data_IF_696387858043
#
_entry.id   IF_696387858043
#
_cell.length_a   1.000
_cell.length_b   1.000
_cell.length_c   1.000
_cell.angle_alpha   90.00
_cell.angle_beta   90.00
_cell.angle_gamma   90.00
#
_symmetry.space_group_name_H-M   'P 1'
#
loop_
_entity.id
_entity.type
_entity.pdbx_description
1 polymer ?
#
# COMPACT_ATOMS: atom_id res chain seq x y z
N UNK A 1 0.23 -23.56 4.37
CA UNK A 1 -0.34 -21.73 4.44
C UNK A 1 -0.37 -21.73 2.98
N UNK A 2 -2.06 -21.17 3.08
CA UNK A 2 -2.95 -20.55 1.74
C UNK A 2 -3.04 -19.21 1.90
N UNK A 3 -2.44 -18.58 0.83
CA UNK A 3 -2.59 -16.84 0.63
C UNK A 3 -3.48 -16.79 -0.20
N UNK A 4 -4.47 -15.42 0.13
CA UNK A 4 -5.23 -15.00 -0.87
C UNK A 4 -4.91 -13.44 -1.24
N UNK A 5 -5.38 -13.05 -2.49
CA UNK A 5 -5.03 -11.69 -2.88
C UNK A 5 -6.31 -10.82 -2.59
N UNK A 6 -6.48 -9.93 -2.38
CA UNK A 6 -7.52 -9.05 -2.15
C UNK A 6 -7.70 -7.57 -2.27
N UNK A 7 -8.69 -6.76 -2.76
CA UNK A 7 -8.46 -5.30 -2.90
C UNK A 7 -7.95 -5.05 -1.40
N UNK A 8 -6.91 -4.07 -1.58
CA UNK A 8 -6.38 -2.96 -0.44
C UNK A 8 -7.32 -2.19 0.10
N UNK A 9 -8.46 -2.43 0.96
CA UNK A 9 -9.22 -1.65 1.82
C UNK A 9 -8.62 -0.26 2.21
N UNK A 10 -8.95 0.85 3.15
CA UNK A 10 -8.35 1.48 3.77
C UNK A 10 -7.76 0.73 5.40
N UNK A 11 -8.94 -0.07 5.75
CA UNK A 11 -8.21 -0.57 7.08
C UNK A 11 -6.97 -1.62 6.73
N UNK A 12 -6.34 -2.03 5.75
CA UNK A 12 -5.00 -2.42 5.22
C UNK A 12 -4.22 -1.25 5.46
N UNK A 13 -5.11 -0.53 4.63
CA UNK A 13 -3.89 0.62 4.46
C UNK A 13 -3.13 1.42 5.33
N UNK A 14 -3.74 1.60 6.29
CA UNK A 14 -3.96 2.12 7.92
C UNK A 14 -3.39 1.41 8.76
N UNK A 15 -3.15 0.02 8.79
CA UNK A 15 -2.11 -1.03 9.29
C UNK A 15 -1.01 -1.03 9.03
N UNK A 16 -0.58 -0.62 7.61
CA UNK A 16 0.27 -0.65 6.89
C UNK A 16 1.50 0.35 7.52
N UNK A 17 0.42 1.57 7.85
CA UNK A 17 1.25 2.62 8.40
C UNK A 17 1.75 2.33 9.96
N UNK A 18 1.20 1.47 10.77
CA UNK A 18 1.75 1.06 11.93
C UNK A 18 2.73 -0.34 11.83
N UNK A 19 3.23 -0.75 10.36
CA UNK A 19 4.35 -1.30 10.60
C UNK A 19 5.87 -0.69 10.50
N UNK A 20 6.40 -1.30 11.69
CA UNK A 20 7.90 -0.46 11.53
C UNK A 20 8.88 -1.45 11.91
N UNK A 21 9.78 -0.96 11.36
CA UNK A 21 11.15 -1.50 11.02
C UNK A 21 12.09 -0.95 11.52
N UNK A 22 13.13 -1.73 12.17
CA UNK A 22 14.18 -1.38 12.43
C UNK A 22 15.40 -1.66 11.69
N UNK A 23 16.54 -0.46 11.95
CA UNK A 23 17.84 -0.65 11.43
C UNK A 23 17.89 -0.39 9.89
N UNK A 24 18.44 -1.13 9.03
CA UNK A 24 18.71 -0.66 7.54
C UNK A 24 17.20 -0.72 6.88
N UNK A 25 16.14 -1.82 7.51
CA UNK A 25 14.76 -2.07 7.26
C UNK A 25 14.10 -0.32 7.50
N UNK A 26 14.09 0.02 8.29
CA UNK A 26 13.67 1.55 8.50
C UNK A 26 13.23 2.75 7.57
N UNK A 27 13.79 2.85 6.39
CA UNK A 27 13.47 3.21 5.48
C UNK A 27 11.53 2.82 4.63
N UNK A 28 11.55 1.26 4.74
CA UNK A 28 10.35 0.75 4.68
C UNK A 28 8.83 1.72 5.16
N UNK A 29 9.25 1.85 6.30
CA UNK A 29 7.99 2.73 7.34
C UNK A 29 7.96 3.79 7.06
N UNK A 30 6.35 3.51 6.96
CA UNK A 30 5.53 4.81 6.08
C UNK A 30 4.71 5.63 7.90
N UNK A 31 4.94 6.59 7.45
CA UNK A 31 4.33 7.71 8.55
C UNK A 31 2.80 7.37 8.44
N UNK A 32 2.59 8.54 9.62
CA UNK A 32 1.43 7.96 10.35
C UNK A 32 0.10 8.28 9.27
N UNK A 33 -0.86 7.58 9.17
CA UNK A 33 -1.84 8.23 8.36
C UNK A 33 -2.46 9.00 7.90
N UNK A 34 -2.24 9.75 9.10
CA UNK A 34 -2.67 11.51 8.49
C UNK A 34 -1.87 12.19 7.63
N UNK A 35 -0.70 11.65 8.20
CA UNK A 35 0.50 12.67 7.38
C UNK A 35 0.81 12.23 5.65
N UNK A 36 0.74 10.90 5.44
CA UNK A 36 0.48 10.52 3.99
C UNK A 36 -0.58 11.01 3.52
N UNK A 37 -1.80 11.16 4.25
CA UNK A 37 -3.41 11.64 3.14
C UNK A 37 -3.14 12.85 3.21
N UNK A 38 -2.51 13.61 3.96
CA UNK A 38 -2.43 14.99 3.96
C UNK A 38 -1.69 15.37 2.38
N UNK A 39 -0.75 14.82 2.49
CA UNK A 39 0.08 14.61 1.20
C UNK A 39 -0.14 13.76 0.07
N UNK A 40 -1.53 13.26 0.03
CA UNK A 40 -2.16 12.92 -1.24
C UNK A 40 -1.03 11.81 -1.92
N UNK A 41 -0.65 10.65 -0.85
CA UNK A 41 -0.11 9.28 -1.36
C UNK A 41 -0.92 8.35 -2.29
N UNK A 42 -0.64 8.02 -3.10
CA UNK A 42 -1.64 7.04 -3.51
C UNK A 42 -2.58 5.71 -2.75
N UNK A 43 -1.91 5.58 -1.90
CA UNK A 43 -2.70 4.74 -1.04
C UNK A 43 -3.47 4.88 -0.20
N UNK A 44 -4.10 5.88 -0.32
CA UNK A 44 -4.68 6.88 0.59
C UNK A 44 -6.05 7.39 -0.03
N UNK A 45 -5.36 7.53 -1.44
CA UNK A 45 -6.28 7.81 -2.40
C UNK A 45 -7.34 6.88 -2.86
N UNK A 46 -8.54 6.26 -2.71
CA UNK A 46 -9.81 5.35 -2.83
C UNK A 46 -9.36 4.29 -4.40
N UNK A 47 -9.28 5.43 -4.99
CA UNK A 47 -9.70 5.02 -6.40
C UNK A 47 -8.25 4.42 -6.83
N UNK A 48 -6.89 5.29 -6.82
CA UNK A 48 -6.15 4.68 -7.01
C UNK A 48 -5.72 3.61 -6.21
N UNK A 49 -6.07 3.55 -5.08
CA UNK A 49 -5.52 2.14 -3.85
C UNK A 49 -6.18 0.93 -4.41
N UNK A 50 -7.58 1.27 -5.22
CA UNK A 50 -8.25 -0.50 -5.22
C UNK A 50 -7.60 -0.83 -6.74
N UNK A 51 -6.99 0.27 -7.98
CA UNK A 51 -6.13 0.10 -8.88
C UNK A 51 -4.51 0.22 -8.64
N UNK A 52 -3.84 -0.02 -8.02
CA UNK A 52 -2.54 0.46 -8.04
C UNK A 52 -2.25 -0.94 -6.70
N UNK A 53 -3.11 -0.97 -5.57
CA UNK A 53 -2.59 -1.88 -4.57
C UNK A 53 -3.26 -3.03 -4.73
N UNK A 54 -2.32 -4.21 -4.43
CA UNK A 54 -3.06 -5.95 -3.95
C UNK A 54 -2.51 -6.17 -2.04
N UNK A 55 -3.80 -6.45 -1.70
CA UNK A 55 -3.08 -7.05 -0.63
C UNK A 55 -3.26 -8.31 -0.19
N UNK A 56 -2.00 -8.83 0.52
CA UNK A 56 -2.11 -10.44 0.40
C UNK A 56 -2.65 -10.83 1.63
N UNK A 57 -3.36 -11.30 1.83
CA UNK A 57 -3.70 -11.90 2.97
C UNK A 57 -3.52 -13.53 3.39
N UNK A 58 -3.21 -13.80 4.64
CA UNK A 58 -3.60 -14.83 5.21
C UNK A 58 -4.94 -15.35 5.99
N UNK A 59 -5.62 -16.48 6.34
CA UNK A 59 -6.62 -16.71 6.65
C UNK A 59 -6.48 -16.38 8.17
N UNK A 60 -5.21 -16.81 8.82
CA UNK A 60 -5.30 -17.03 10.16
C UNK A 60 -4.49 -16.20 10.93
N UNK A 61 -3.89 -14.92 9.97
CA UNK A 61 -3.27 -14.12 10.24
C UNK A 61 -3.50 -12.68 9.98
N UNK A 62 -4.43 -12.51 9.07
CA UNK A 62 -5.27 -11.02 8.21
C UNK A 62 -3.37 -10.72 7.15
N UNK A 63 -3.44 -9.40 7.49
CA UNK A 63 -2.62 -8.57 6.12
C UNK A 63 -0.92 -9.51 6.57
N UNK A 64 -0.17 -9.50 5.36
CA UNK A 64 0.95 -10.39 5.73
C UNK A 64 2.22 -9.05 4.88
N UNK A 65 1.36 -8.72 3.60
CA UNK A 65 2.14 -7.80 3.00
C UNK A 65 1.16 -7.19 1.87
N UNK A 66 1.89 -6.02 0.60
CA UNK A 66 1.04 -6.02 -0.18
C UNK A 66 2.12 -5.65 -1.65
N UNK A 67 1.34 -5.53 -2.82
CA UNK A 67 1.90 -5.23 -3.74
C UNK A 67 1.18 -4.10 -4.47
N UNK A 68 2.35 -3.39 -5.00
CA UNK A 68 2.26 -2.16 -5.60
C UNK A 68 1.94 -1.89 -7.00
N UNK A 69 1.52 -1.83 -8.09
CA UNK A 69 1.76 -2.18 -9.72
C UNK A 69 1.68 -0.29 -9.99
N UNK A 70 2.65 -0.21 -9.76
CA UNK A 70 3.38 1.35 -10.75
C UNK A 70 2.82 1.24 -12.08
N UNK A 71 1.49 1.94 -12.84
CA UNK A 71 1.48 2.00 -14.48
C UNK A 71 2.10 2.96 -14.81
N UNK A 72 3.60 3.11 -14.74
CA UNK A 72 4.56 3.70 -15.43
C UNK A 72 4.24 4.26 -16.87
N UNK A 73 3.21 3.87 -17.68
CA UNK A 73 3.01 4.58 -18.80
C UNK A 73 3.04 5.71 -19.16
N UNK A 74 4.16 6.34 -19.33
CA UNK A 74 4.03 7.98 -19.53
C UNK A 74 3.63 7.93 -20.75
N UNK A 75 2.44 8.25 -21.27
CA UNK A 75 2.22 8.38 -23.00
C UNK A 75 3.14 9.55 -22.87
N UNK A 76 4.11 9.29 -23.90
CA UNK A 76 4.71 10.38 -24.62
C UNK A 76 3.82 12.02 -24.09
N UNK A 77 4.66 12.83 -23.68
CA UNK A 77 4.07 14.20 -23.72
C UNK A 77 4.29 14.53 -24.94
N UNK A 78 4.04 14.55 -25.99
CA UNK A 78 3.84 15.13 -27.14
C UNK A 78 3.38 16.65 -26.47
N UNK A 79 3.77 17.54 -26.24
CA UNK A 79 4.36 19.08 -27.03
C UNK A 79 5.54 19.73 -26.39
#
# INVERSE_FOLDING_TARGET
>A
MVFKLEYLDENYAREICSWKYNDEYSVYNYPEWEVISKQNWAITVEEKRKNEFVAVINKCFGLYGYIRFNNNYTRGSFF
#
